data_IF_472636653623
#
_entry.id   IF_472636653623
#
_cell.length_a   1.000
_cell.length_b   1.000
_cell.length_c   1.000
_cell.angle_alpha   90.00
_cell.angle_beta   90.00
_cell.angle_gamma   90.00
#
_symmetry.space_group_name_H-M   'P 1'
#
loop_
_entity.id
_entity.type
_entity.pdbx_description
1 polymer ?
2 polymer ?
3 non-polymer ?
4 non-polymer ?
5 non-polymer ?
6 water ?
#
# COMPACT_ATOMS: atom_id res chain seq x y z
N UNK A 1 -8.00 3.13 25.33
CA UNK A 1 -8.94 2.05 25.56
C UNK A 1 -10.19 2.16 24.70
N UNK A 2 -10.43 3.34 24.12
CA UNK A 2 -11.55 3.48 23.18
C UNK A 2 -11.13 3.32 21.71
N UNK A 3 -11.68 2.28 21.09
CA UNK A 3 -11.27 1.84 19.77
C UNK A 3 -12.45 1.81 18.78
N UNK A 4 -12.19 2.25 17.55
CA UNK A 4 -13.15 2.15 16.47
C UNK A 4 -12.68 1.11 15.43
N UNK A 5 -13.57 0.19 15.07
CA UNK A 5 -13.29 -0.80 14.06
C UNK A 5 -14.11 -0.53 12.82
N UNK A 6 -13.43 -0.43 11.69
CA UNK A 6 -14.04 -0.09 10.42
C UNK A 6 -13.91 -1.28 9.46
N UNK A 7 -15.03 -1.73 8.92
CA UNK A 7 -15.01 -2.88 8.02
C UNK A 7 -15.02 -2.47 6.58
N UNK A 8 -14.21 -3.16 5.77
CA UNK A 8 -14.18 -2.94 4.32
C UNK A 8 -14.51 -4.22 3.57
N UNK A 9 -14.59 -5.33 4.30
CA UNK A 9 -14.90 -6.60 3.70
C UNK A 9 -13.72 -7.56 3.72
N UNK A 10 -13.47 -8.22 2.59
CA UNK A 10 -12.36 -9.14 2.50
C UNK A 10 -12.64 -10.56 2.96
N UNK A 11 -11.64 -11.41 2.84
CA UNK A 11 -11.76 -12.83 3.17
C UNK A 11 -12.11 -12.98 4.64
N UNK A 12 -11.52 -12.14 5.48
CA UNK A 12 -11.80 -12.18 6.91
C UNK A 12 -13.32 -12.22 7.20
N UNK A 13 -14.09 -11.47 6.42
CA UNK A 13 -15.53 -11.34 6.65
C UNK A 13 -16.35 -12.23 5.71
N UNK A 14 -15.66 -13.04 4.92
CA UNK A 14 -16.31 -13.83 3.89
C UNK A 14 -17.14 -15.00 4.45
N UNK A 15 -18.28 -15.26 3.80
CA UNK A 15 -19.16 -16.37 4.15
C UNK A 15 -19.74 -16.93 2.87
N UNK A 16 -19.44 -18.19 2.59
CA UNK A 16 -19.89 -18.81 1.34
C UNK A 16 -21.04 -19.80 1.54
N UNK A 17 -21.95 -19.84 0.58
CA UNK A 17 -23.04 -20.81 0.64
C UNK A 17 -22.96 -21.91 -0.41
N UNK A 18 -23.72 -22.98 -0.19
CA UNK A 18 -23.80 -24.08 -1.13
C UNK A 18 -24.67 -23.73 -2.34
N UNK A 19 -25.62 -22.82 -2.12
CA UNK A 19 -26.41 -22.22 -3.20
C UNK A 19 -25.51 -21.49 -4.22
N UNK A 20 -24.27 -21.21 -3.84
CA UNK A 20 -23.33 -20.52 -4.71
C UNK A 20 -23.29 -19.02 -4.45
N UNK A 21 -23.98 -18.58 -3.41
CA UNK A 21 -23.95 -17.18 -3.01
C UNK A 21 -22.74 -16.88 -2.16
N UNK A 22 -22.31 -15.63 -2.19
CA UNK A 22 -21.23 -15.17 -1.34
C UNK A 22 -21.70 -13.99 -0.53
N UNK A 23 -21.65 -14.14 0.79
CA UNK A 23 -22.14 -13.13 1.71
C UNK A 23 -20.99 -12.60 2.56
N UNK A 24 -21.29 -11.63 3.40
CA UNK A 24 -20.25 -10.95 4.16
C UNK A 24 -20.71 -10.54 5.56
N UNK A 25 -19.84 -10.72 6.54
CA UNK A 25 -20.11 -10.32 7.91
C UNK A 25 -19.77 -8.87 8.10
N UNK A 26 -20.45 -8.22 9.03
CA UNK A 26 -20.10 -6.87 9.44
C UNK A 26 -18.91 -6.98 10.40
N UNK A 27 -18.28 -5.85 10.72
CA UNK A 27 -17.08 -5.89 11.55
C UNK A 27 -17.37 -6.51 12.90
N UNK A 28 -18.51 -6.15 13.47
CA UNK A 28 -18.83 -6.66 14.80
C UNK A 28 -19.00 -8.16 14.75
N UNK A 29 -19.72 -8.64 13.75
CA UNK A 29 -19.87 -10.08 13.51
C UNK A 29 -18.50 -10.77 13.36
N UNK A 30 -17.56 -10.13 12.68
CA UNK A 30 -16.21 -10.68 12.54
C UNK A 30 -15.53 -10.88 13.89
N UNK A 31 -15.46 -9.82 14.70
CA UNK A 31 -14.87 -9.91 16.03
C UNK A 31 -15.52 -10.98 16.91
N UNK A 32 -16.84 -11.03 16.88
CA UNK A 32 -17.58 -11.98 17.70
C UNK A 32 -17.32 -13.42 17.24
N UNK A 33 -17.36 -13.65 15.93
CA UNK A 33 -17.14 -15.00 15.43
C UNK A 33 -15.66 -15.38 15.59
N UNK A 34 -14.78 -14.38 15.60
CA UNK A 34 -13.36 -14.64 15.79
C UNK A 34 -13.08 -14.95 17.27
N UNK A 35 -14.05 -14.59 18.12
CA UNK A 35 -14.00 -14.90 19.53
C UNK A 35 -13.26 -13.88 20.38
N UNK A 36 -13.17 -12.65 19.90
CA UNK A 36 -12.57 -11.58 20.70
C UNK A 36 -13.63 -11.01 21.66
N UNK A 37 -13.51 -11.37 22.93
CA UNK A 37 -14.50 -10.95 23.91
C UNK A 37 -13.92 -9.88 24.83
N UNK A 38 -12.61 -9.68 24.71
CA UNK A 38 -11.86 -8.77 25.56
C UNK A 38 -11.86 -7.35 25.03
N UNK A 39 -12.70 -7.05 24.04
CA UNK A 39 -12.71 -5.71 23.47
C UNK A 39 -13.68 -4.80 24.25
N UNK A 40 -13.11 -4.15 25.26
CA UNK A 40 -13.88 -3.41 26.26
C UNK A 40 -14.75 -2.28 25.70
N UNK A 41 -14.11 -1.19 25.29
CA UNK A 41 -14.86 -0.09 24.68
C UNK A 41 -14.56 0.00 23.19
N UNK A 42 -15.34 -0.72 22.39
CA UNK A 42 -15.15 -0.74 20.95
C UNK A 42 -16.39 -0.36 20.17
N UNK A 43 -16.27 0.63 19.30
CA UNK A 43 -17.31 0.91 18.34
C UNK A 43 -17.02 0.27 16.98
N UNK A 44 -18.06 0.21 16.16
CA UNK A 44 -18.01 -0.46 14.87
C UNK A 44 -18.65 0.38 13.79
N UNK A 45 -18.06 0.34 12.61
CA UNK A 45 -18.54 1.10 11.47
C UNK A 45 -18.29 0.26 10.23
N UNK A 46 -19.36 -0.02 9.48
CA UNK A 46 -19.20 -0.76 8.23
C UNK A 46 -19.19 0.17 7.05
N UNK A 47 -18.02 0.38 6.48
CA UNK A 47 -17.85 1.29 5.35
C UNK A 47 -18.09 0.58 4.02
N UNK A 48 -17.55 -0.62 3.87
CA UNK A 48 -17.80 -1.44 2.68
C UNK A 48 -17.84 -2.92 3.04
N UNK A 49 -18.37 -3.73 2.12
CA UNK A 49 -18.31 -5.17 2.27
C UNK A 49 -17.95 -5.80 0.93
N UNK A 50 -16.73 -5.55 0.47
CA UNK A 50 -16.29 -5.94 -0.86
C UNK A 50 -15.04 -6.82 -0.83
N UNK A 51 -14.89 -7.65 -1.86
CA UNK A 51 -13.59 -8.26 -2.18
C UNK A 51 -12.63 -7.11 -2.50
N UNK A 52 -11.45 -7.11 -1.89
CA UNK A 52 -10.56 -5.94 -2.02
C UNK A 52 -10.04 -5.74 -3.44
N UNK A 53 -10.14 -6.77 -4.26
CA UNK A 53 -9.77 -6.65 -5.67
C UNK A 53 -10.60 -5.55 -6.35
N UNK A 54 -11.76 -5.24 -5.77
CA UNK A 54 -12.67 -4.26 -6.38
C UNK A 54 -12.33 -2.81 -6.04
N UNK A 55 -11.42 -2.63 -5.08
CA UNK A 55 -11.08 -1.30 -4.59
C UNK A 55 -10.61 -0.35 -5.69
N UNK A 56 -11.18 0.84 -5.69
CA UNK A 56 -10.81 1.88 -6.65
C UNK A 56 -10.42 3.14 -5.86
N UNK A 57 -9.76 4.10 -6.52
CA UNK A 57 -9.19 5.23 -5.77
C UNK A 57 -10.22 6.06 -5.03
N UNK A 58 -11.48 5.98 -5.46
CA UNK A 58 -12.56 6.76 -4.87
C UNK A 58 -12.88 6.23 -3.48
N UNK A 59 -12.66 4.94 -3.30
CA UNK A 59 -12.83 4.31 -2.00
C UNK A 59 -11.83 4.85 -0.97
N UNK A 60 -10.66 5.26 -1.44
CA UNK A 60 -9.64 5.80 -0.53
C UNK A 60 -10.05 7.17 0.01
N UNK A 61 -10.67 7.97 -0.86
CA UNK A 61 -11.28 9.23 -0.46
C UNK A 61 -12.33 9.03 0.61
N UNK A 62 -13.25 8.09 0.38
CA UNK A 62 -14.28 7.80 1.38
C UNK A 62 -13.63 7.39 2.69
N UNK A 63 -12.66 6.49 2.61
CA UNK A 63 -12.08 5.94 3.82
C UNK A 63 -11.33 7.03 4.60
N UNK A 64 -10.59 7.86 3.90
CA UNK A 64 -9.84 8.95 4.51
C UNK A 64 -10.75 9.98 5.21
N UNK A 65 -11.83 10.39 4.54
CA UNK A 65 -12.85 11.25 5.16
C UNK A 65 -13.35 10.64 6.44
N UNK A 66 -13.73 9.37 6.36
CA UNK A 66 -14.24 8.65 7.52
C UNK A 66 -13.20 8.64 8.63
N UNK A 67 -11.94 8.47 8.25
CA UNK A 67 -10.89 8.39 9.25
C UNK A 67 -10.68 9.76 9.88
N UNK A 68 -10.70 10.78 9.02
CA UNK A 68 -10.49 12.14 9.47
C UNK A 68 -11.54 12.58 10.48
N UNK A 69 -12.76 12.09 10.33
CA UNK A 69 -13.79 12.53 11.26
C UNK A 69 -13.82 11.65 12.51
N UNK A 70 -12.92 10.67 12.59
CA UNK A 70 -12.89 9.85 13.79
C UNK A 70 -11.59 9.86 14.59
N UNK A 71 -10.50 10.35 13.99
CA UNK A 71 -9.18 10.29 14.64
C UNK A 71 -9.16 10.99 16.00
N UNK A 72 -9.90 12.09 16.12
CA UNK A 72 -9.99 12.80 17.40
C UNK A 72 -10.86 12.08 18.44
N UNK A 73 -11.82 11.29 17.98
CA UNK A 73 -12.79 10.70 18.90
C UNK A 73 -12.33 9.36 19.46
N UNK A 74 -11.23 8.81 18.95
CA UNK A 74 -10.79 7.50 19.40
C UNK A 74 -9.32 7.48 19.74
N UNK A 75 -8.91 6.51 20.56
CA UNK A 75 -7.50 6.32 20.90
C UNK A 75 -6.74 5.50 19.84
N UNK A 76 -7.50 4.74 19.05
CA UNK A 76 -6.97 3.87 18.02
C UNK A 76 -8.06 3.49 17.06
N UNK A 77 -7.68 3.23 15.82
CA UNK A 77 -8.60 2.74 14.79
C UNK A 77 -8.04 1.49 14.11
N UNK A 78 -8.90 0.51 13.93
CA UNK A 78 -8.57 -0.68 13.17
C UNK A 78 -9.47 -0.76 11.94
N UNK A 79 -8.86 -1.04 10.80
CA UNK A 79 -9.58 -1.23 9.55
C UNK A 79 -9.38 -2.66 9.05
N UNK A 80 -10.47 -3.42 8.93
CA UNK A 80 -10.42 -4.76 8.36
C UNK A 80 -10.65 -4.71 6.85
N UNK A 81 -9.88 -5.48 6.09
CA UNK A 81 -9.72 -5.24 4.65
C UNK A 81 -9.29 -6.56 4.00
N UNK A 82 -9.65 -6.78 2.74
CA UNK A 82 -9.13 -7.92 2.00
C UNK A 82 -7.63 -7.79 1.77
N UNK A 83 -6.93 -8.91 1.69
CA UNK A 83 -5.47 -8.90 1.58
C UNK A 83 -4.95 -8.43 0.19
N UNK A 84 -5.75 -8.65 -0.84
CA UNK A 84 -5.35 -8.26 -2.19
C UNK A 84 -4.84 -6.85 -2.40
N UNK A 85 -5.59 -5.86 -1.91
CA UNK A 85 -5.19 -4.47 -2.10
C UNK A 85 -4.97 -3.75 -0.77
N UNK A 86 -4.90 -4.54 0.31
CA UNK A 86 -4.63 -4.01 1.64
C UNK A 86 -3.41 -3.06 1.69
N UNK A 87 -2.32 -3.42 1.02
CA UNK A 87 -1.10 -2.63 1.08
C UNK A 87 -1.22 -1.37 0.24
N UNK A 88 -2.03 -1.44 -0.82
CA UNK A 88 -2.35 -0.24 -1.59
C UNK A 88 -3.11 0.78 -0.71
N UNK A 89 -4.16 0.30 -0.05
CA UNK A 89 -4.98 1.16 0.80
C UNK A 89 -4.12 1.75 1.92
N UNK A 90 -3.37 0.91 2.63
CA UNK A 90 -2.55 1.40 3.74
C UNK A 90 -1.50 2.40 3.27
N UNK A 91 -1.00 2.21 2.05
CA UNK A 91 -0.09 3.18 1.46
C UNK A 91 -0.76 4.52 1.16
N UNK A 92 -1.90 4.49 0.47
CA UNK A 92 -2.56 5.73 0.08
C UNK A 92 -3.07 6.51 1.29
N UNK A 93 -3.66 5.82 2.24
CA UNK A 93 -4.13 6.45 3.48
C UNK A 93 -2.96 7.11 4.22
N UNK A 94 -1.76 6.55 4.05
CA UNK A 94 -0.58 7.13 4.70
C UNK A 94 -0.24 8.50 4.13
N UNK A 95 -0.42 8.67 2.82
CA UNK A 95 -0.20 9.96 2.18
C UNK A 95 -1.37 10.92 2.45
N UNK A 96 -2.57 10.38 2.46
CA UNK A 96 -3.77 11.18 2.69
C UNK A 96 -3.88 11.72 4.12
N UNK A 97 -3.68 10.86 5.11
CA UNK A 97 -3.67 11.28 6.51
C UNK A 97 -2.27 11.45 7.05
N UNK A 98 -1.59 12.51 6.63
CA UNK A 98 -0.24 12.75 7.15
C UNK A 98 -0.35 13.02 8.65
N UNK A 99 0.46 12.32 9.44
CA UNK A 99 0.44 12.50 10.89
C UNK A 99 -0.87 12.30 11.58
N UNK A 100 -1.39 11.07 11.56
CA UNK A 100 -2.57 10.87 12.39
C UNK A 100 -2.15 10.97 13.87
N UNK A 101 -3.07 11.43 14.72
CA UNK A 101 -2.80 11.60 16.15
C UNK A 101 -2.81 10.27 16.92
N UNK A 102 -3.25 9.21 16.25
CA UNK A 102 -3.43 7.91 16.87
C UNK A 102 -2.88 6.80 15.95
N UNK A 103 -2.73 5.57 16.49
CA UNK A 103 -2.48 4.42 15.61
C UNK A 103 -3.70 4.06 14.76
N UNK A 104 -3.45 3.83 13.48
CA UNK A 104 -4.47 3.37 12.58
C UNK A 104 -3.97 2.07 11.97
N UNK A 105 -4.64 0.96 12.28
CA UNK A 105 -4.11 -0.35 11.96
C UNK A 105 -4.94 -1.14 10.95
N UNK A 106 -4.37 -1.41 9.79
CA UNK A 106 -5.04 -2.25 8.80
C UNK A 106 -4.75 -3.71 9.06
N UNK A 107 -5.75 -4.55 8.89
CA UNK A 107 -5.54 -5.97 9.03
C UNK A 107 -6.60 -6.75 8.24
N UNK A 108 -6.48 -8.07 8.28
CA UNK A 108 -7.36 -8.94 7.52
C UNK A 108 -7.00 -10.36 7.83
N UNK A 109 -7.40 -11.30 6.98
CA UNK A 109 -6.98 -12.67 7.18
C UNK A 109 -7.02 -13.43 5.86
N UNK A 110 -6.19 -14.47 5.76
CA UNK A 110 -6.14 -15.32 4.58
C UNK A 110 -7.25 -16.36 4.63
N UNK A 111 -7.70 -16.67 5.84
CA UNK A 111 -8.75 -17.66 6.07
C UNK A 111 -9.91 -16.97 6.79
N UNK A 112 -11.15 -17.12 6.28
CA UNK A 112 -12.32 -16.44 6.84
C UNK A 112 -12.46 -16.66 8.34
N UNK A 113 -12.87 -15.62 9.04
CA UNK A 113 -13.06 -15.67 10.49
C UNK A 113 -13.97 -16.80 10.93
N UNK A 114 -14.86 -17.24 10.02
CA UNK A 114 -15.80 -18.33 10.33
C UNK A 114 -15.16 -19.73 10.42
N UNK A 115 -13.97 -19.90 9.85
CA UNK A 115 -13.29 -21.20 9.92
C UNK A 115 -12.51 -21.41 11.22
N UNK A 116 -12.41 -22.66 11.64
CA UNK A 116 -11.87 -22.96 12.96
C UNK A 116 -10.37 -22.64 13.06
N UNK A 117 -9.66 -22.78 11.93
CA UNK A 117 -8.23 -22.57 11.92
C UNK A 117 -7.84 -21.18 11.43
N UNK A 118 -8.75 -20.22 11.53
CA UNK A 118 -8.52 -18.91 10.93
C UNK A 118 -7.35 -18.14 11.54
N UNK A 119 -6.71 -17.32 10.72
CA UNK A 119 -5.70 -16.42 11.24
C UNK A 119 -6.34 -15.13 11.77
N UNK A 120 -7.66 -15.00 11.62
CA UNK A 120 -8.37 -13.80 12.06
C UNK A 120 -8.16 -13.44 13.54
N UNK A 121 -8.30 -14.43 14.45
CA UNK A 121 -8.08 -14.06 15.86
C UNK A 121 -6.70 -13.49 16.14
N UNK A 122 -5.64 -14.12 15.64
CA UNK A 122 -4.29 -13.60 15.82
C UNK A 122 -4.12 -12.19 15.25
N UNK A 123 -4.63 -11.99 14.05
CA UNK A 123 -4.50 -10.69 13.41
C UNK A 123 -5.22 -9.57 14.14
N UNK A 124 -6.45 -9.86 14.57
CA UNK A 124 -7.26 -8.91 15.33
C UNK A 124 -6.69 -8.62 16.72
N UNK A 125 -6.21 -9.65 17.42
CA UNK A 125 -5.59 -9.42 18.73
C UNK A 125 -4.36 -8.56 18.57
N UNK A 126 -3.62 -8.78 17.48
CA UNK A 126 -2.39 -8.06 17.24
C UNK A 126 -2.74 -6.61 16.96
N UNK A 127 -3.72 -6.40 16.09
CA UNK A 127 -4.15 -5.05 15.76
C UNK A 127 -4.67 -4.34 17.02
N UNK A 128 -5.41 -5.07 17.85
CA UNK A 128 -5.99 -4.45 19.04
C UNK A 128 -4.92 -4.04 20.03
N UNK A 129 -3.95 -4.92 20.28
CA UNK A 129 -2.85 -4.60 21.18
C UNK A 129 -2.11 -3.37 20.70
N UNK A 130 -1.93 -3.27 19.38
CA UNK A 130 -1.19 -2.12 18.86
C UNK A 130 -2.02 -0.83 18.82
N UNK A 131 -3.34 -0.95 18.63
CA UNK A 131 -4.19 0.24 18.69
C UNK A 131 -4.24 0.81 20.11
N UNK A 132 -3.79 0.04 21.09
CA UNK A 132 -3.74 0.50 22.47
C UNK A 132 -2.35 1.03 22.83
N UNK A 133 -1.39 0.88 21.93
CA UNK A 133 -0.07 1.42 22.19
C UNK A 133 -0.19 2.93 22.09
N UNK A 134 0.83 3.67 22.42
CA UNK A 134 0.71 5.10 22.18
C UNK A 134 1.29 5.53 20.84
N UNK A 135 1.55 4.57 19.96
CA UNK A 135 2.36 4.82 18.77
C UNK A 135 1.52 5.26 17.58
N UNK A 136 1.56 6.55 17.30
CA UNK A 136 0.76 7.18 16.24
C UNK A 136 1.23 6.77 14.85
N UNK A 137 0.30 6.71 13.89
CA UNK A 137 0.63 6.43 12.51
C UNK A 137 -0.25 5.36 11.86
N UNK A 138 0.06 5.05 10.60
CA UNK A 138 -0.66 4.05 9.82
C UNK A 138 0.16 2.77 9.66
N UNK A 139 -0.44 1.64 10.04
CA UNK A 139 0.28 0.38 10.16
C UNK A 139 -0.57 -0.76 9.63
N UNK A 140 0.09 -1.89 9.42
CA UNK A 140 -0.56 -3.13 9.01
C UNK A 140 -0.19 -4.19 10.02
N UNK A 141 -1.17 -4.91 10.53
CA UNK A 141 -0.91 -6.06 11.39
C UNK A 141 -1.25 -7.31 10.59
N UNK A 142 -0.34 -8.27 10.63
CA UNK A 142 -0.60 -9.55 9.99
C UNK A 142 0.39 -10.59 10.52
N UNK A 143 -0.11 -11.81 10.72
CA UNK A 143 0.72 -12.91 11.19
C UNK A 143 1.61 -12.56 12.39
N UNK A 144 1.09 -11.81 13.35
CA UNK A 144 1.80 -11.50 14.56
C UNK A 144 2.82 -10.37 14.45
N UNK A 145 2.87 -9.71 13.29
CA UNK A 145 3.79 -8.61 13.08
C UNK A 145 3.05 -7.30 12.83
N UNK A 146 3.63 -6.20 13.27
CA UNK A 146 3.11 -4.89 12.93
C UNK A 146 4.16 -4.21 12.06
N UNK A 147 3.72 -3.73 10.90
CA UNK A 147 4.59 -3.15 9.89
C UNK A 147 4.13 -1.75 9.52
N UNK A 148 5.07 -0.87 9.18
CA UNK A 148 4.69 0.46 8.74
C UNK A 148 3.87 0.33 7.45
N UNK A 149 2.69 0.93 7.44
CA UNK A 149 1.74 0.74 6.37
C UNK A 149 2.22 1.13 4.98
N UNK A 150 3.14 2.09 4.93
CA UNK A 150 3.64 2.60 3.68
C UNK A 150 4.95 1.89 3.26
N UNK A 151 5.27 0.80 3.97
CA UNK A 151 6.41 -0.05 3.66
C UNK A 151 6.01 -1.51 3.60
N UNK A 152 4.71 -1.76 3.46
CA UNK A 152 4.19 -3.12 3.47
C UNK A 152 3.86 -3.61 2.06
N UNK A 153 4.19 -4.86 1.76
CA UNK A 153 3.79 -5.50 0.51
C UNK A 153 3.24 -6.88 0.75
N UNK A 154 2.26 -7.27 -0.05
CA UNK A 154 1.85 -8.66 -0.14
C UNK A 154 2.93 -9.42 -0.90
N UNK A 155 3.42 -10.49 -0.29
CA UNK A 155 4.57 -11.22 -0.80
C UNK A 155 4.22 -12.68 -1.12
N UNK A 156 3.24 -13.23 -0.41
CA UNK A 156 2.76 -14.61 -0.59
C UNK A 156 1.24 -14.65 -0.85
N UNK A 157 0.81 -15.53 -1.74
CA UNK A 157 -0.60 -15.55 -2.13
C UNK A 157 -1.38 -16.67 -1.46
N UNK A 158 -0.69 -17.61 -0.84
CA UNK A 158 -1.37 -18.76 -0.22
C UNK A 158 -0.78 -19.13 1.12
N UNK A 159 -0.45 -18.14 1.95
CA UNK A 159 0.16 -18.41 3.23
C UNK A 159 -0.36 -17.41 4.25
N UNK A 160 -0.41 -17.83 5.51
CA UNK A 160 -0.67 -16.95 6.63
C UNK A 160 0.33 -15.79 6.73
N UNK A 161 1.58 -16.04 6.36
CA UNK A 161 2.62 -15.02 6.40
C UNK A 161 2.60 -14.22 5.10
N UNK A 162 1.51 -13.50 4.84
CA UNK A 162 1.30 -12.96 3.50
C UNK A 162 2.03 -11.64 3.24
N UNK A 163 2.36 -10.91 4.30
CA UNK A 163 2.92 -9.57 4.17
C UNK A 163 4.33 -9.43 4.74
N UNK A 164 5.10 -8.50 4.18
CA UNK A 164 6.39 -8.16 4.76
C UNK A 164 6.62 -6.67 4.74
N UNK A 165 7.49 -6.22 5.64
CA UNK A 165 7.99 -4.86 5.61
C UNK A 165 9.19 -4.83 4.67
N UNK A 166 9.16 -3.97 3.67
CA UNK A 166 10.16 -3.97 2.62
C UNK A 166 11.18 -2.85 2.83
N UNK A 167 12.43 -3.24 3.03
CA UNK A 167 13.53 -2.30 3.22
C UNK A 167 13.39 -1.45 4.50
N UNK A 168 12.69 -1.99 5.49
CA UNK A 168 12.40 -1.26 6.72
C UNK A 168 12.16 -2.25 7.84
N UNK A 169 12.65 -1.95 9.06
CA UNK A 169 12.41 -2.90 10.15
C UNK A 169 10.92 -3.04 10.48
N UNK A 170 10.57 -4.23 10.92
CA UNK A 170 9.26 -4.51 11.42
C UNK A 170 9.07 -3.66 12.66
N UNK A 171 7.91 -3.03 12.80
CA UNK A 171 7.67 -2.20 13.97
C UNK A 171 7.59 -2.99 15.28
N UNK A 172 6.75 -4.03 15.30
CA UNK A 172 6.62 -4.89 16.48
C UNK A 172 6.28 -6.32 16.12
N UNK A 173 6.58 -7.23 17.04
CA UNK A 173 6.33 -8.66 16.81
C UNK A 173 5.78 -9.34 18.08
N UNK A 174 4.72 -10.12 17.92
CA UNK A 174 4.06 -10.73 19.06
C UNK A 174 4.87 -11.90 19.64
N UNK A 175 5.01 -11.92 20.96
CA UNK A 175 5.67 -13.02 21.67
C UNK A 175 4.91 -13.25 22.96
N UNK A 176 3.93 -14.14 22.89
CA UNK A 176 3.03 -14.36 24.00
C UNK A 176 1.91 -13.35 23.92
N UNK A 177 1.72 -12.62 25.00
CA UNK A 177 0.76 -11.53 25.01
C UNK A 177 1.48 -10.20 24.82
N UNK A 178 2.76 -10.27 24.43
CA UNK A 178 3.60 -9.09 24.37
C UNK A 178 4.03 -8.69 22.96
N UNK A 179 3.78 -7.44 22.60
CA UNK A 179 4.36 -6.87 21.40
C UNK A 179 5.75 -6.33 21.70
N UNK A 180 6.74 -6.88 20.99
CA UNK A 180 8.15 -6.55 21.20
C UNK A 180 8.64 -5.68 20.05
N UNK A 181 9.36 -4.62 20.36
CA UNK A 181 9.80 -3.70 19.31
C UNK A 181 11.29 -3.65 19.09
N UNK A 182 11.95 -4.81 19.18
CA UNK A 182 13.39 -4.92 18.87
C UNK A 182 13.87 -6.37 18.88
N UNK B 1 -4.74 11.29 -10.66
CA UNK B 1 -5.30 10.95 -11.95
C UNK B 1 -4.79 9.58 -12.42
N UNK B 2 -4.82 9.33 -13.72
CA UNK B 2 -4.55 7.99 -14.24
C UNK B 2 -3.06 7.69 -14.33
N UNK B 3 -2.64 6.60 -13.68
CA UNK B 3 -1.25 6.13 -13.71
C UNK B 3 -1.13 4.76 -14.40
N UNK B 4 -0.07 4.56 -15.17
CA UNK B 4 0.19 3.28 -15.83
C UNK B 4 1.50 2.65 -15.33
N UNK B 5 1.45 1.37 -14.97
CA UNK B 5 2.63 0.65 -14.50
C UNK B 5 3.01 -0.48 -15.45
N UNK B 6 4.20 -0.34 -16.02
CA UNK B 6 4.70 -1.24 -17.05
C UNK B 6 6.00 -1.91 -16.61
N UNK B 7 6.04 -3.23 -16.72
CA UNK B 7 7.27 -3.97 -16.45
C UNK B 7 8.23 -3.92 -17.66
N UNK B 8 9.49 -3.56 -17.39
CA UNK B 8 10.53 -3.60 -18.40
C UNK B 8 10.87 -5.05 -18.76
N UNK B 9 10.76 -5.39 -20.04
CA UNK B 9 11.19 -6.72 -20.50
C UNK B 9 12.10 -6.58 -21.71
N UNK B 10 12.92 -7.62 -22.00
CA UNK B 10 13.85 -7.51 -23.13
C UNK B 10 13.15 -7.18 -24.45
N UNK B 11 13.60 -6.10 -25.09
CA UNK B 11 13.04 -5.66 -26.35
C UNK B 11 11.78 -4.79 -26.28
N UNK B 12 11.43 -4.32 -25.09
CA UNK B 12 10.25 -3.48 -24.95
C UNK B 12 10.45 -2.16 -25.67
N UNK B 13 9.48 -1.75 -26.48
CA UNK B 13 9.65 -0.54 -27.27
C UNK B 13 8.91 0.63 -26.65
N UNK B 14 9.16 1.84 -27.16
CA UNK B 14 8.55 3.03 -26.62
C UNK B 14 7.12 3.29 -27.04
N UNK B 15 6.63 2.55 -28.04
CA UNK B 15 5.35 2.89 -28.66
C UNK B 15 4.14 2.85 -27.71
N UNK B 16 4.16 1.95 -26.75
CA UNK B 16 3.07 1.85 -25.80
C UNK B 16 3.10 3.02 -24.81
N UNK B 17 4.27 3.58 -24.57
CA UNK B 17 4.38 4.76 -23.72
C UNK B 17 3.78 5.98 -24.42
N UNK B 18 4.05 6.11 -25.71
CA UNK B 18 3.40 7.15 -26.50
C UNK B 18 1.89 7.00 -26.42
N UNK B 19 1.39 5.78 -26.65
CA UNK B 19 -0.05 5.52 -26.61
C UNK B 19 -0.65 5.91 -25.27
N UNK B 20 0.08 5.59 -24.20
CA UNK B 20 -0.39 5.91 -22.86
C UNK B 20 -0.54 7.41 -22.68
N UNK B 21 0.46 8.15 -23.13
CA UNK B 21 0.43 9.60 -23.01
C UNK B 21 -0.71 10.16 -23.83
N UNK B 22 -0.83 9.68 -25.06
CA UNK B 22 -1.92 10.09 -25.95
C UNK B 22 -3.29 9.78 -25.36
N UNK B 23 -3.41 8.65 -24.67
CA UNK B 23 -4.66 8.26 -24.03
C UNK B 23 -5.04 9.14 -22.83
N UNK B 24 -4.12 9.98 -22.38
CA UNK B 24 -4.38 10.87 -21.26
C UNK B 24 -3.87 10.43 -19.89
N UNK B 25 -3.01 9.43 -19.86
CA UNK B 25 -2.37 9.04 -18.61
C UNK B 25 -1.48 10.16 -18.11
N UNK B 26 -1.53 10.42 -16.80
CA UNK B 26 -0.81 11.56 -16.23
C UNK B 26 0.52 11.15 -15.61
N UNK B 27 0.75 9.84 -15.53
CA UNK B 27 1.99 9.33 -14.98
C UNK B 27 2.23 7.89 -15.36
N UNK B 28 3.50 7.54 -15.42
CA UNK B 28 3.90 6.18 -15.77
C UNK B 28 4.98 5.72 -14.84
N UNK B 29 4.81 4.50 -14.33
CA UNK B 29 5.84 3.82 -13.57
C UNK B 29 6.41 2.69 -14.41
N UNK B 30 7.73 2.65 -14.52
CA UNK B 30 8.44 1.53 -15.14
C UNK B 30 9.13 0.66 -14.09
N UNK B 31 8.84 -0.64 -14.08
CA UNK B 31 9.58 -1.55 -13.20
C UNK B 31 10.77 -2.06 -13.98
N UNK B 32 11.94 -1.51 -13.66
CA UNK B 32 13.17 -1.89 -14.34
C UNK B 32 13.84 -3.10 -13.74
N UNK B 33 15.00 -3.45 -14.27
CA UNK B 33 15.79 -4.55 -13.74
C UNK B 33 16.73 -4.01 -12.67
N UNK B 34 17.01 -4.83 -11.66
CA UNK B 34 18.01 -4.48 -10.66
C UNK B 34 17.89 -3.07 -10.09
N UNK B 35 19.03 -2.39 -9.97
CA UNK B 35 19.10 -1.03 -9.45
C UNK B 35 18.56 0.02 -10.41
N UNK B 36 18.05 -0.42 -11.56
CA UNK B 36 17.31 0.46 -12.45
C UNK B 36 18.09 1.06 -13.60
N UNK B 37 17.35 1.43 -14.64
CA UNK B 37 17.97 1.93 -15.86
C UNK B 37 17.16 1.60 -17.09
N UNK B 38 17.58 2.15 -18.22
CA UNK B 38 16.89 1.93 -19.49
C UNK B 38 17.93 1.46 -20.51
N UNK B 39 17.60 0.44 -21.30
CA UNK B 39 18.54 0.04 -22.35
C UNK B 39 18.84 1.19 -23.31
N UNK B 40 20.13 1.46 -23.54
CA UNK B 40 20.56 2.54 -24.44
C UNK B 40 20.80 2.10 -25.89
N UNK B 41 20.89 0.80 -26.11
CA UNK B 41 20.95 0.28 -27.47
C UNK B 41 19.93 -0.85 -27.58
N UNK B 42 19.46 -1.12 -28.80
CA UNK B 42 18.59 -2.27 -29.03
C UNK B 42 17.11 -1.97 -29.11
N UNK B 43 16.71 -0.72 -28.86
CA UNK B 43 15.31 -0.33 -28.92
C UNK B 43 15.21 1.18 -29.01
N UNK B 44 14.00 1.68 -29.23
CA UNK B 44 13.77 3.11 -29.21
C UNK B 44 13.24 3.59 -27.86
N UNK B 45 13.36 2.73 -26.84
CA UNK B 45 12.73 3.01 -25.55
C UNK B 45 13.33 4.23 -24.89
N UNK B 46 14.64 4.38 -24.98
CA UNK B 46 15.32 5.47 -24.28
C UNK B 46 15.02 6.82 -24.91
N UNK B 47 15.13 6.85 -26.24
CA UNK B 47 14.77 8.02 -27.03
C UNK B 47 13.34 8.47 -26.77
N UNK B 48 12.43 7.51 -26.70
CA UNK B 48 11.02 7.80 -26.42
C UNK B 48 10.85 8.46 -25.05
N UNK B 49 11.60 7.98 -24.06
CA UNK B 49 11.54 8.51 -22.71
C UNK B 49 12.09 9.93 -22.59
N UNK B 50 13.23 10.19 -23.25
CA UNK B 50 13.78 11.53 -23.30
C UNK B 50 12.71 12.55 -23.68
N UNK B 51 11.88 12.16 -24.65
CA UNK B 51 10.80 13.02 -25.13
C UNK B 51 9.65 13.11 -24.14
N UNK B 52 9.17 11.97 -23.66
CA UNK B 52 7.95 11.96 -22.87
C UNK B 52 8.12 12.47 -21.44
N UNK B 53 9.33 12.34 -20.89
CA UNK B 53 9.56 12.63 -19.47
C UNK B 53 9.41 14.10 -19.12
N UNK B 54 9.33 14.96 -20.12
CA UNK B 54 9.09 16.38 -19.87
C UNK B 54 7.61 16.72 -19.93
N UNK B 55 6.80 15.76 -20.35
CA UNK B 55 5.36 15.97 -20.45
C UNK B 55 4.64 15.32 -19.28
N UNK B 56 5.04 14.10 -18.94
CA UNK B 56 4.52 13.46 -17.74
C UNK B 56 5.66 12.85 -16.94
N UNK B 57 5.47 12.66 -15.63
CA UNK B 57 6.54 12.02 -14.87
C UNK B 57 6.66 10.56 -15.26
N UNK B 58 7.89 10.15 -15.51
CA UNK B 58 8.22 8.75 -15.72
C UNK B 58 9.03 8.28 -14.50
N UNK B 59 8.45 7.36 -13.75
CA UNK B 59 9.06 6.88 -12.53
C UNK B 59 9.67 5.50 -12.74
N UNK B 60 10.84 5.28 -12.18
CA UNK B 60 11.52 4.02 -12.28
C UNK B 60 11.63 3.34 -10.94
N UNK B 61 11.03 2.18 -10.80
CA UNK B 61 11.31 1.32 -9.67
C UNK B 61 11.93 0.02 -10.19
N UNK B 62 12.03 -0.98 -9.31
CA UNK B 62 12.63 -2.25 -9.71
C UNK B 62 11.63 -3.40 -9.72
N UNK B 63 11.92 -4.43 -10.52
CA UNK B 63 11.10 -5.64 -10.54
C UNK B 63 11.45 -6.55 -9.38
N UNK B 64 12.64 -6.36 -8.81
CA UNK B 64 13.06 -7.16 -7.68
C UNK B 64 12.26 -6.73 -6.45
N UNK B 65 12.19 -7.59 -5.44
CA UNK B 65 11.39 -7.29 -4.25
C UNK B 65 12.16 -6.38 -3.25
N UNK B 66 13.45 -6.61 -3.05
CA UNK B 66 14.22 -5.88 -2.04
C UNK B 66 15.39 -5.04 -2.56
N UNK B 67 15.64 -3.95 -1.83
CA UNK B 67 16.79 -3.02 -1.96
C UNK B 67 16.53 -1.78 -2.84
N UNK B 68 15.46 -1.80 -3.63
CA UNK B 68 15.10 -0.65 -4.45
C UNK B 68 16.11 -0.25 -5.53
N UNK B 69 15.98 0.97 -6.05
CA UNK B 69 16.78 1.42 -7.17
C UNK B 69 17.83 2.44 -6.76
N UNK B 70 18.87 2.54 -7.59
CA UNK B 70 19.89 3.57 -7.46
C UNK B 70 20.40 3.84 -8.87
N UNK B 71 19.87 4.89 -9.49
CA UNK B 71 20.17 5.16 -10.88
C UNK B 71 21.57 5.76 -11.08
N UNK B 72 22.32 6.00 -10.01
CA UNK B 72 23.68 6.49 -10.18
C UNK B 72 24.68 5.35 -10.28
N UNK B 73 24.23 4.14 -9.98
CA UNK B 73 25.14 3.01 -9.85
C UNK B 73 25.68 2.49 -11.19
N UNK B 74 24.85 2.55 -12.24
CA UNK B 74 25.28 2.04 -13.54
C UNK B 74 24.94 3.00 -14.67
N UNK B 75 25.67 2.82 -15.77
CA UNK B 75 25.47 3.61 -16.99
C UNK B 75 24.02 3.61 -17.44
N UNK B 76 23.39 2.43 -17.49
CA UNK B 76 21.97 2.39 -17.85
C UNK B 76 21.13 3.24 -16.88
N UNK B 77 21.58 3.36 -15.64
CA UNK B 77 20.91 4.21 -14.68
C UNK B 77 21.15 5.68 -14.95
N UNK B 78 22.42 6.04 -15.13
CA UNK B 78 22.79 7.43 -15.34
C UNK B 78 22.19 8.05 -16.60
N UNK B 79 21.99 7.22 -17.62
CA UNK B 79 21.34 7.68 -18.84
C UNK B 79 19.83 7.81 -18.65
N UNK B 80 19.25 6.92 -17.87
CA UNK B 80 17.84 7.06 -17.51
C UNK B 80 17.63 8.39 -16.79
N UNK B 81 18.55 8.74 -15.90
CA UNK B 81 18.45 10.02 -15.19
C UNK B 81 18.60 11.17 -16.16
N UNK B 82 19.56 11.05 -17.08
CA UNK B 82 19.81 12.09 -18.07
C UNK B 82 18.57 12.29 -18.89
N UNK B 83 17.84 11.21 -19.12
CA UNK B 83 16.62 11.23 -19.92
C UNK B 83 15.39 11.74 -19.15
N UNK B 84 15.56 12.07 -17.88
CA UNK B 84 14.47 12.66 -17.11
C UNK B 84 13.64 11.68 -16.29
N UNK B 85 14.14 10.46 -16.13
CA UNK B 85 13.48 9.46 -15.32
C UNK B 85 13.60 9.80 -13.84
N UNK B 86 12.47 9.73 -13.14
CA UNK B 86 12.42 9.95 -11.71
C UNK B 86 12.59 8.63 -10.95
N UNK B 87 13.64 8.53 -10.14
CA UNK B 87 13.89 7.29 -9.39
C UNK B 87 12.92 7.12 -8.22
N UNK B 88 12.62 5.87 -7.88
CA UNK B 88 11.67 5.58 -6.81
C UNK B 88 12.38 5.23 -5.50
N UNK B 89 13.71 5.28 -5.55
CA UNK B 89 14.55 4.97 -4.41
C UNK B 89 14.25 3.60 -3.85
N UNK B 90 14.06 3.53 -2.53
CA UNK B 90 13.79 2.27 -1.88
C UNK B 90 12.30 2.08 -1.54
N UNK B 91 11.41 2.78 -2.23
CA UNK B 91 9.98 2.66 -1.95
C UNK B 91 9.41 1.31 -2.40
N UNK B 92 8.34 0.87 -1.74
CA UNK B 92 7.61 -0.30 -2.22
C UNK B 92 6.91 0.09 -3.51
N UNK B 93 6.43 -0.90 -4.24
CA UNK B 93 5.70 -0.64 -5.47
C UNK B 93 4.36 0.00 -5.15
N UNK B 94 3.76 -0.41 -4.05
CA UNK B 94 2.50 0.15 -3.59
C UNK B 94 2.67 1.63 -3.17
N UNK B 95 3.72 1.92 -2.41
CA UNK B 95 4.02 3.31 -2.06
C UNK B 95 4.32 4.15 -3.31
N UNK B 96 5.07 3.59 -4.24
CA UNK B 96 5.46 4.32 -5.45
C UNK B 96 4.24 4.72 -6.28
N UNK B 97 3.38 3.75 -6.59
CA UNK B 97 2.17 3.99 -7.35
C UNK B 97 1.23 4.98 -6.65
N UNK B 98 0.96 4.73 -5.37
CA UNK B 98 0.00 5.56 -4.65
C UNK B 98 0.52 6.97 -4.41
N UNK B 99 1.83 7.09 -4.17
CA UNK B 99 2.43 8.40 -3.94
C UNK B 99 2.32 9.24 -5.20
N UNK B 100 2.63 8.64 -6.34
CA UNK B 100 2.51 9.32 -7.62
C UNK B 100 1.07 9.78 -7.84
N UNK B 101 0.12 8.87 -7.63
CA UNK B 101 -1.31 9.18 -7.72
C UNK B 101 -1.68 10.38 -6.84
N UNK B 102 -1.31 10.29 -5.56
CA UNK B 102 -1.58 11.37 -4.62
C UNK B 102 -1.02 12.72 -5.10
N UNK B 103 0.24 12.75 -5.54
CA UNK B 103 0.85 13.97 -6.03
C UNK B 103 0.12 14.55 -7.25
N UNK B 104 -0.22 13.68 -8.19
CA UNK B 104 -0.89 14.07 -9.43
C UNK B 104 -2.25 14.67 -9.13
N UNK B 105 -2.78 14.35 -7.96
CA UNK B 105 -4.05 14.88 -7.52
C UNK B 105 -4.03 16.38 -7.27
N UNK B 106 -2.84 16.97 -7.14
CA UNK B 106 -2.78 18.41 -6.98
C UNK B 106 -1.61 19.16 -7.63
N UNK B 107 -0.99 18.55 -8.62
CA UNK B 107 -0.14 19.29 -9.56
C UNK B 107 0.15 18.39 -10.75
N UNK B 108 0.34 18.99 -11.92
CA UNK B 108 0.84 18.27 -13.08
C UNK B 108 2.16 18.84 -13.60
N UNK B 109 2.74 19.74 -12.81
CA UNK B 109 4.06 20.25 -13.13
C UNK B 109 5.09 19.16 -12.92
N UNK B 110 5.68 18.67 -14.00
CA UNK B 110 6.60 17.53 -13.95
C UNK B 110 7.80 17.74 -13.00
N UNK B 111 8.38 18.93 -13.03
CA UNK B 111 9.51 19.23 -12.16
C UNK B 111 9.09 19.35 -10.70
N UNK B 112 7.85 19.74 -10.47
CA UNK B 112 7.31 19.79 -9.12
C UNK B 112 7.10 18.37 -8.62
N UNK B 113 6.47 17.55 -9.45
CA UNK B 113 6.25 16.13 -9.17
C UNK B 113 7.57 15.42 -8.87
N UNK B 114 8.60 15.80 -9.62
CA UNK B 114 9.93 15.22 -9.49
C UNK B 114 10.48 15.41 -8.08
N UNK B 115 10.27 16.61 -7.55
CA UNK B 115 10.79 16.98 -6.24
C UNK B 115 10.05 16.21 -5.17
N UNK B 116 8.73 16.19 -5.29
CA UNK B 116 7.88 15.50 -4.35
C UNK B 116 8.18 13.99 -4.28
N UNK B 117 8.34 13.37 -5.43
CA UNK B 117 8.60 11.92 -5.48
C UNK B 117 9.90 11.56 -4.77
N UNK B 118 10.86 12.48 -4.78
CA UNK B 118 12.17 12.26 -4.19
C UNK B 118 12.27 12.68 -2.73
N UNK B 119 11.18 13.25 -2.20
CA UNK B 119 11.16 13.70 -0.81
C UNK B 119 10.44 12.68 0.07
N UNK B 120 11.04 12.32 1.20
CA UNK B 120 10.39 11.42 2.15
C UNK B 120 9.22 12.15 2.79
N UNK B 121 8.00 11.84 2.34
CA UNK B 121 6.80 12.48 2.85
C UNK B 121 6.29 11.96 4.20
N UNK B 122 6.25 10.64 4.34
CA UNK B 122 5.59 10.03 5.49
C UNK B 122 6.29 8.78 6.00
N UNK B 123 7.55 8.58 5.58
CA UNK B 123 8.32 7.41 5.99
C UNK B 123 8.50 6.35 4.91
N UNK B 124 8.01 6.63 3.71
CA UNK B 124 8.06 5.64 2.62
C UNK B 124 9.43 5.53 1.92
N UNK B 125 10.28 6.53 2.11
CA UNK B 125 11.48 6.69 1.30
C UNK B 125 12.69 7.18 2.10
N UNK B 126 13.88 6.69 1.77
CA UNK B 126 15.08 7.28 2.32
C UNK B 126 15.66 8.31 1.36
N UNK B 127 15.48 9.59 1.67
CA UNK B 127 15.90 10.67 0.78
C UNK B 127 17.19 11.38 1.23
X LIG C 1 -8.28 -11.89 0.99
X LIG C 1 -8.44 -11.95 -0.49
X LIG C 1 -9.66 -11.40 -1.16
X LIG C 1 -9.79 -9.92 -0.89
X LIG C 1 -9.55 -11.59 -2.64
X LIG C 1 -10.67 -10.96 -3.45
X LIG C 1 -9.00 -11.15 1.71
X LIG C 1 -7.38 -12.60 1.57
X LIG C 1 -10.90 -9.40 -0.52
X LIG C 1 -8.77 -9.19 -1.06
X LIG C 1 -11.70 -11.64 -3.73
X LIG C 1 -10.59 -9.75 -3.84
X LIG C 1 -10.77 -12.08 -0.65
X LIG D 1 -20.11 5.21 15.58
X LIG D 1 -20.02 4.13 14.67
X LIG D 1 -19.53 6.45 14.90
X LIG D 1 -18.60 6.06 13.91
X LIG D 1 -18.80 7.35 15.89
X LIG D 1 -18.17 8.37 15.16
X LIG E 1 -6.40 12.36 18.96
X LIG E 1 -6.20 13.75 19.14
X LIG E 1 -6.85 11.61 20.21
X LIG E 1 -7.78 10.62 19.81
X LIG E 1 -5.64 10.99 20.94
X LIG E 1 -6.03 10.31 22.13
X LIG F 1 -9.61 -4.11 24.00
X LIG F 1 -9.40 -2.61 24.24
X LIG F 1 -10.70 -1.95 24.65
X LIG F 1 -8.40 -2.44 25.23
X LIG G 1 1.72 -20.28 7.02
X LIG G 1 1.18 -21.21 5.93
X LIG G 1 -0.32 -21.01 5.77
X LIG G 1 1.83 -20.96 4.70
X LIG H 1 -5.41 -14.58 -2.47
X LIG H 1 -4.07 -14.28 -2.08
X LIG H 1 -5.94 -13.52 -3.45
X LIG H 1 -6.55 -12.52 -2.70
X LIG H 1 -6.88 -13.99 -4.54
X LIG H 1 -7.43 -12.97 -5.35
X LIG I 1 11.34 -2.68 15.94
X LIG I 1 11.15 -1.53 15.14
X LIG I 1 12.27 -3.69 15.26
X LIG I 1 13.59 -3.33 15.54
X LIG I 1 11.94 -5.14 15.68
X LIG I 1 10.59 -5.32 16.10
X LIG J 1 -24.14 0.37 9.17
X LIG J 1 -22.66 0.71 9.37
X LIG J 1 -22.45 2.16 8.95
X LIG J 1 -22.25 0.50 10.72
X LIG K 1 -19.88 -10.65 -2.07
X LIG K 1 -18.66 -10.33 -2.71
X LIG K 1 -19.95 -9.97 -0.71
X LIG K 1 -19.49 -8.64 -0.83
X LIG K 1 -21.35 -10.01 -0.07
X LIG K 1 -22.36 -10.19 -1.05
X LIG L 1 19.79 8.52 -7.06
X LIG L 1 19.61 9.73 -7.79
X LIG L 1 18.54 7.65 -7.24
X LIG L 1 18.76 6.70 -8.24
X LIG L 1 18.12 6.99 -5.92
X LIG L 1 16.78 6.56 -5.96
#
# INVERSE_FOLDING_TARGET
MKILLIGMGGTIASVKGENGYEASLSVKEVLDIAGIKDCEDCDFLDLKNVDSTLIQPEDWVDLAETLYKNVKKYDGIIVTHGTDTLAYTSSMISFMLRNPPIPIVFTGSMIPATEENSDAPLNLQTAIKFATSGIRGVYVAFNGKVMLGVRTSKVRTMSRDAFESINYPIIAELRGEDLVVN
MAVLVIKLIPGLSGDIFRAAVELGYRGIVIEGYGAGGIPYRGSDLLQTIEELSKEIPIVMTTQAMYDGVDLTRYKVGRLALRAGVIPAGDMTKEATVTKLMWILGHTNNVEEIKVLMRKNLVGELRD
FLC CAC CA CB CBC CG CGC OA1 OA2 OB1 OB2 OG1 OG2 OHB
GOL C1 O1 C2 O2 C3 O3
GOL C1 O1 C2 O2 C3 O3
IPA C1 C2 C3 O2
IPA C1 C2 C3 O2
GOL C1 O1 C2 O2 C3 O3
GOL C1 O1 C2 O2 C3 O3
IPA C1 C2 C3 O2
GOL C1 O1 C2 O2 C3 O3
GOL C1 O1 C2 O2 C3 O3
#
